data_IF_205884213783
#
_entry.id   IF_205884213783
#
_cell.length_a   1.000
_cell.length_b   1.000
_cell.length_c   1.000
_cell.angle_alpha   90.00
_cell.angle_beta   90.00
_cell.angle_gamma   90.00
#
_symmetry.space_group_name_H-M   'P 1'
#
loop_
_entity.id
_entity.type
_entity.pdbx_description
1 polymer ?
#
# COMPACT_ATOMS: atom_id res chain seq x y z
N UNK A 1 12.56 13.24 16.19
CA UNK A 1 10.71 13.12 17.10
C UNK A 1 10.81 11.92 15.99
N UNK A 2 10.47 10.91 17.25
CA UNK A 2 10.41 9.36 17.22
C UNK A 2 9.04 8.81 16.57
N UNK A 3 9.08 8.27 15.32
CA UNK A 3 7.68 7.54 14.77
C UNK A 3 7.92 5.96 14.57
N UNK A 4 7.17 5.79 14.87
CA UNK A 4 6.48 3.89 14.31
C UNK A 4 6.07 3.97 12.99
N UNK A 5 6.74 3.02 12.10
CA UNK A 5 5.73 2.58 11.48
C UNK A 5 5.63 1.18 11.27
N UNK A 6 4.35 0.92 11.73
CA UNK A 6 3.84 -0.85 11.16
C UNK A 6 3.94 -1.14 9.86
N UNK A 7 4.42 -3.26 9.36
CA UNK A 7 4.27 -3.49 8.39
C UNK A 7 5.84 -2.77 7.20
N UNK A 8 6.56 -2.36 8.62
CA UNK A 8 7.99 -1.93 7.87
C UNK A 8 8.75 -2.84 6.62
N UNK A 9 8.52 -4.03 6.56
CA UNK A 9 9.31 -4.90 6.19
C UNK A 9 8.57 -5.34 4.75
N UNK A 10 7.62 -4.68 4.32
CA UNK A 10 6.41 -4.58 3.44
C UNK A 10 7.28 -3.57 2.02
N UNK A 11 6.40 -3.51 0.88
CA UNK A 11 6.78 -2.56 -0.34
C UNK A 11 6.84 -1.17 0.31
N UNK A 12 5.56 -0.84 0.89
CA UNK A 12 5.70 0.85 1.09
C UNK A 12 6.34 0.97 2.03
N UNK A 13 5.72 0.53 3.06
CA UNK A 13 6.62 0.53 4.49
C UNK A 13 8.31 0.40 4.56
N UNK A 14 9.19 0.05 3.99
CA UNK A 14 10.34 -0.40 3.75
C UNK A 14 10.59 0.90 2.90
N UNK A 15 10.07 1.73 1.87
CA UNK A 15 10.30 2.83 1.41
C UNK A 15 10.05 4.05 2.32
N UNK A 16 9.00 3.98 2.88
CA UNK A 16 8.79 5.13 3.64
C UNK A 16 9.51 5.43 4.90
N UNK A 17 10.00 4.13 5.54
CA UNK A 17 10.90 4.15 6.76
C UNK A 17 12.42 4.61 6.28
N UNK A 18 12.77 4.34 5.03
CA UNK A 18 13.99 5.14 4.67
C UNK A 18 13.54 6.40 4.31
N UNK A 19 12.46 6.66 3.60
CA UNK A 19 12.49 8.07 4.16
C UNK A 19 12.42 8.79 4.85
N UNK A 20 11.91 8.33 5.77
CA UNK A 20 11.80 9.27 7.35
C UNK A 20 12.92 9.18 7.96
N UNK A 21 14.02 8.16 7.65
CA UNK A 21 15.42 8.47 8.19
C UNK A 21 15.84 9.14 7.50
N UNK A 22 15.66 9.53 6.29
CA UNK A 22 16.60 10.92 4.98
C UNK A 22 16.19 12.26 5.50
N UNK A 23 14.83 11.97 6.12
CA UNK A 23 14.51 13.48 6.73
C UNK A 23 14.41 13.60 8.46
N UNK A 24 15.77 12.72 8.50
CA UNK A 24 15.41 13.20 10.56
C UNK A 24 15.20 12.58 11.39
N UNK A 25 14.14 11.67 11.38
CA UNK A 25 13.33 11.02 11.78
C UNK A 25 14.25 10.15 12.48
N UNK A 26 13.78 9.39 13.60
CA UNK A 26 13.77 8.35 14.25
C UNK A 26 12.73 7.70 13.86
N UNK A 27 12.65 6.18 13.70
CA UNK A 27 12.12 5.69 13.13
C UNK A 27 12.41 3.88 14.14
N UNK A 28 10.71 3.52 14.57
CA UNK A 28 11.18 2.18 14.59
C UNK A 28 10.17 1.74 13.99
N UNK A 29 10.70 0.67 13.45
CA UNK A 29 9.96 -0.22 12.02
C UNK A 29 9.42 -1.72 12.44
N UNK A 30 8.26 -1.53 12.75
CA UNK A 30 7.49 -3.07 13.11
C UNK A 30 7.66 -3.84 11.55
N UNK A 31 8.58 -5.01 11.89
CA UNK A 31 8.71 -6.24 10.95
C UNK A 31 7.61 -7.40 11.65
N UNK A 32 7.33 -8.00 10.73
CA UNK A 32 6.09 -9.33 10.89
C UNK A 32 7.16 -10.34 11.29
N UNK A 33 6.92 -10.82 13.02
CA UNK A 33 7.67 -12.30 13.42
C UNK A 33 7.05 -12.99 12.47
N UNK A 34 8.38 -14.00 11.86
CA UNK A 34 8.73 -14.30 10.73
C UNK A 34 9.53 -16.05 10.93
N UNK A 35 9.62 -17.22 10.97
CA UNK A 35 10.47 -18.44 10.83
C UNK A 35 11.92 -18.19 9.92
N UNK A 36 11.82 -17.65 9.35
CA UNK A 36 13.06 -17.74 8.56
C UNK A 36 14.01 -16.31 9.11
N UNK A 37 13.27 -15.57 10.39
CA UNK A 37 14.53 -14.43 11.36
C UNK A 37 15.01 -13.57 10.14
N UNK A 38 13.93 -12.66 9.17
CA UNK A 38 14.19 -11.57 8.01
C UNK A 38 13.68 -10.42 8.37
N UNK A 39 13.74 -9.46 8.21
CA UNK A 39 12.95 -8.16 8.07
C UNK A 39 12.62 -7.61 7.11
N UNK A 40 12.52 -8.74 5.47
CA UNK A 40 11.71 -8.36 4.25
C UNK A 40 12.71 -7.10 3.88
N UNK A 41 12.18 -6.52 3.09
CA UNK A 41 13.10 -5.12 2.71
C UNK A 41 14.03 -4.33 3.57
N UNK A 42 14.22 -4.73 4.95
CA UNK A 42 14.83 -3.83 5.91
C UNK A 42 16.05 -5.14 6.09
N UNK A 43 15.85 -5.96 5.45
CA UNK A 43 17.48 -6.46 5.60
C UNK A 43 19.02 -5.49 4.93
N UNK A 44 19.56 -5.69 5.71
CA UNK A 44 20.90 -5.25 5.38
C UNK A 44 20.78 -3.26 5.19
N UNK A 45 19.48 -2.48 5.69
CA UNK A 45 19.11 -1.43 6.18
C UNK A 45 20.25 -0.86 7.70
N UNK A 46 21.26 -0.35 7.65
CA UNK A 46 21.86 0.20 8.85
C UNK A 46 21.79 1.20 8.63
N UNK A 47 21.36 2.29 9.80
CA UNK A 47 21.14 3.48 10.39
C UNK A 47 20.88 3.47 11.85
N UNK A 48 21.73 4.97 12.24
CA UNK A 48 21.65 4.72 13.74
C UNK A 48 20.28 4.86 14.68
N UNK A 49 19.37 5.82 14.07
CA UNK A 49 18.27 6.57 14.07
C UNK A 49 17.08 5.30 13.65
N UNK A 50 17.51 3.95 13.39
CA UNK A 50 16.68 2.54 13.07
C UNK A 50 17.00 2.18 13.97
N UNK A 51 15.48 1.72 14.92
CA UNK A 51 15.00 0.58 15.39
C UNK A 51 13.83 -0.91 14.70
N UNK A 52 14.67 -1.68 14.42
CA UNK A 52 14.00 -2.76 14.12
C UNK A 52 13.44 -3.24 15.02
N UNK A 53 12.35 -4.01 15.36
CA UNK A 53 11.17 -4.80 16.01
C UNK A 53 10.38 -5.60 15.22
N UNK A 54 10.79 -7.22 16.01
CA UNK A 54 9.79 -8.01 15.42
C UNK A 54 8.48 -8.01 16.39
N UNK A 55 7.32 -8.59 15.30
CA UNK A 55 6.15 -8.73 16.17
C UNK A 55 5.07 -8.46 15.56
N UNK A 56 3.65 -8.56 15.89
CA UNK A 56 2.56 -8.98 15.16
C UNK A 56 1.16 -7.86 15.83
N UNK A 57 1.15 -6.84 15.25
CA UNK A 57 -0.12 -6.32 15.39
C UNK A 57 -1.46 -6.86 16.18
N UNK A 58 -1.41 -8.25 16.12
CA UNK A 58 -3.07 -8.55 16.49
C UNK A 58 -2.60 -9.01 17.90
N UNK A 59 -1.26 -8.83 18.43
CA UNK A 59 -1.26 -8.83 19.74
C UNK A 59 -0.94 -7.77 20.40
N UNK A 60 -2.29 -7.47 21.11
CA UNK A 60 -2.35 -6.17 21.86
C UNK A 60 -1.88 -5.64 23.28
N UNK A 61 -0.72 -6.63 24.10
CA UNK A 61 -0.17 -6.16 25.03
C UNK A 61 0.98 -5.87 24.20
N UNK A 62 1.72 -6.53 23.12
CA UNK A 62 2.76 -6.08 22.32
C UNK A 62 2.59 -5.05 21.72
N UNK A 63 1.38 -4.39 20.94
CA UNK A 63 0.83 -2.93 20.49
C UNK A 63 1.28 -2.03 21.46
N UNK A 64 0.68 -2.09 22.90
CA UNK A 64 0.35 -1.42 23.92
C UNK A 64 2.21 -0.58 24.18
N UNK A 65 3.44 -1.78 24.25
CA UNK A 65 4.86 -1.52 24.40
C UNK A 65 5.33 -1.23 23.22
N UNK A 66 4.95 -1.36 22.06
CA UNK A 66 5.43 -1.21 20.49
C UNK A 66 5.66 0.46 20.59
N UNK A 67 4.02 1.10 20.76
CA UNK A 67 3.78 2.19 20.98
C UNK A 67 4.69 3.61 21.40
N UNK A 68 5.01 2.93 22.92
CA UNK A 68 5.57 3.86 24.22
C UNK A 68 6.93 4.41 22.87
N UNK A 69 7.14 5.57 23.66
CA UNK A 69 8.08 7.10 23.29
C UNK A 69 7.51 7.55 21.67
N UNK A 70 6.46 6.96 20.82
CA UNK A 70 6.68 7.21 19.65
C UNK A 70 5.44 8.66 19.87
N UNK A 71 5.87 9.47 19.01
CA UNK A 71 4.95 10.78 18.67
C UNK A 71 3.65 10.39 17.28
N UNK A 72 4.45 9.95 17.08
CA UNK A 72 3.99 9.56 15.19
C UNK A 72 3.77 7.99 15.04
N UNK A 73 2.54 7.42 14.69
CA UNK A 73 2.63 6.65 13.80
C UNK A 73 1.72 6.46 12.06
N UNK A 74 2.67 5.52 11.40
CA UNK A 74 2.24 5.03 10.47
C UNK A 74 1.79 3.54 10.33
N UNK A 75 0.98 3.20 10.48
CA UNK A 75 0.04 2.52 10.31
C UNK A 75 -0.58 1.64 8.88
N UNK A 76 0.74 0.95 8.68
CA UNK A 76 0.20 0.17 6.96
C UNK A 76 0.36 -1.49 7.11
N UNK A 77 0.69 -2.16 8.32
CA UNK A 77 0.69 -3.64 8.39
C UNK A 77 -0.87 -4.03 8.36
N UNK A 78 -0.98 -4.99 7.07
CA UNK A 78 -2.09 -5.78 6.34
C UNK A 78 -2.07 -6.58 5.94
N UNK A 79 -2.93 -7.32 5.71
CA UNK A 79 -2.80 -8.66 4.66
C UNK A 79 -3.88 -7.74 3.29
N UNK A 80 -2.99 -7.72 2.13
CA UNK A 80 -3.21 -6.72 1.23
C UNK A 80 -4.22 -7.53 -0.29
N UNK A 81 -3.62 -9.10 -0.64
CA UNK A 81 -3.79 -9.70 -1.61
C UNK A 81 -5.56 -10.26 -1.50
N UNK A 82 -5.86 -9.37 -2.88
CA UNK A 82 -7.60 -9.80 -2.86
C UNK A 82 -7.56 -11.30 -3.27
N UNK A 83 -6.99 -11.89 -4.28
CA UNK A 83 -7.26 -13.18 -4.11
C UNK A 83 -7.23 -14.40 -2.94
N UNK A 84 -6.49 -13.90 -2.38
CA UNK A 84 -6.04 -14.57 -0.81
C UNK A 84 -7.14 -14.29 0.45
N UNK A 85 -7.76 -13.49 -0.06
CA UNK A 85 -8.90 -12.82 0.99
C UNK A 85 -9.68 -13.71 0.48
N UNK A 86 -9.76 -14.24 -0.26
CA UNK A 86 -11.15 -15.35 -0.77
C UNK A 86 -11.16 -16.75 -0.17
N UNK A 87 -9.75 -16.72 0.07
CA UNK A 87 -9.37 -18.25 1.09
C UNK A 87 -9.18 -18.28 2.61
N UNK A 88 -9.18 -16.99 2.96
CA UNK A 88 -8.42 -16.93 4.01
C UNK A 88 -9.36 -15.55 4.66
N UNK A 89 -10.54 -15.38 4.60
CA UNK A 89 -10.81 -13.90 5.44
C UNK A 89 -10.93 -13.88 6.56
N UNK A 90 -10.93 -14.82 7.24
CA UNK A 90 -10.84 -14.54 9.19
C UNK A 90 -9.03 -14.00 9.12
N UNK A 91 -8.11 -14.53 8.80
CA UNK A 91 -7.49 -13.55 8.81
C UNK A 91 -7.13 -12.29 8.24
N UNK A 92 -7.53 -11.77 7.38
CA UNK A 92 -7.91 -10.38 7.26
C UNK A 92 -8.92 -9.83 7.88
N UNK A 93 -9.76 -10.46 8.90
CA UNK A 93 -10.55 -9.16 9.92
C UNK A 93 -9.30 -9.76 10.80
N UNK A 94 -8.42 -10.59 11.01
CA UNK A 94 -7.42 -10.19 12.27
C UNK A 94 -6.91 -9.11 12.53
N UNK A 95 -5.90 -9.29 11.19
CA UNK A 95 -5.15 -8.25 10.47
C UNK A 95 -5.45 -6.73 10.61
N UNK A 96 -6.58 -7.35 9.73
CA UNK A 96 -6.56 -5.44 9.77
C UNK A 96 -7.61 -4.80 10.26
N UNK A 97 -8.51 -5.80 10.58
CA UNK A 97 -9.71 -4.84 12.05
C UNK A 97 -9.04 -4.65 13.01
N UNK A 98 -8.93 -6.19 13.58
CA UNK A 98 -8.49 -6.02 14.75
C UNK A 98 -6.71 -5.69 15.40
N UNK A 99 -6.31 -5.98 14.46
CA UNK A 99 -4.60 -5.50 14.38
C UNK A 99 -4.55 -3.53 13.99
N UNK A 100 -5.86 -2.89 13.32
CA UNK A 100 -5.76 -1.57 13.79
C UNK A 100 -6.74 -1.42 14.64
N UNK A 101 -7.58 -2.00 15.17
CA UNK A 101 -8.08 -1.73 16.80
C UNK A 101 -6.87 -1.68 17.56
N UNK A 102 -5.87 -2.93 17.71
CA UNK A 102 -4.87 -2.37 18.56
C UNK A 102 -4.03 -1.13 18.80
N UNK A 103 -3.74 -0.78 17.76
CA UNK A 103 -3.00 0.42 17.44
C UNK A 103 -3.75 1.81 17.69
N UNK A 104 -5.10 1.26 17.99
CA UNK A 104 -5.57 2.34 18.11
C UNK A 104 -5.31 3.13 19.43
N UNK A 105 -5.82 1.20 20.44
CA UNK A 105 -6.07 1.53 21.57
C UNK A 105 -4.52 2.19 22.39
N UNK A 106 -3.31 1.13 21.62
CA UNK A 106 -1.95 1.66 21.96
C UNK A 106 -1.46 3.08 21.69
N UNK A 107 -2.52 3.67 20.53
CA UNK A 107 -1.84 4.60 20.39
C UNK A 107 -2.76 5.87 21.67
N UNK A 108 -4.25 5.74 21.41
CA UNK A 108 -4.44 6.26 22.74
C UNK A 108 -4.23 6.03 24.02
N UNK A 109 -3.93 5.32 24.42
CA UNK A 109 -2.92 5.00 25.90
C UNK A 109 -1.73 6.00 25.67
N UNK A 110 -0.73 5.79 24.85
CA UNK A 110 0.43 6.37 24.32
C UNK A 110 0.32 8.18 24.62
N UNK A 111 -0.79 8.44 23.82
CA UNK A 111 -1.31 9.81 23.68
C UNK A 111 -0.26 10.48 22.88
N UNK A 112 -0.11 9.55 21.57
CA UNK A 112 0.49 9.98 20.21
C UNK A 112 -0.35 11.37 19.61
N UNK A 113 0.42 11.88 19.21
CA UNK A 113 0.55 13.30 18.18
C UNK A 113 -0.34 12.90 17.18
N UNK A 114 -0.21 12.20 16.43
CA UNK A 114 -0.47 11.91 14.81
C UNK A 114 -0.59 10.09 14.63
N UNK A 115 -2.04 9.87 14.44
CA UNK A 115 -2.25 7.80 13.93
C UNK A 115 -2.55 8.17 12.33
N UNK A 116 -1.68 7.83 11.16
CA UNK A 116 -1.79 7.79 10.11
C UNK A 116 -2.31 6.52 9.89
N UNK A 117 -3.70 6.12 9.15
CA UNK A 117 -3.88 5.00 8.87
C UNK A 117 -3.83 4.55 7.37
N UNK A 118 -3.38 3.39 7.02
CA UNK A 118 -3.04 3.40 5.40
C UNK A 118 -4.57 2.19 5.04
N UNK A 119 -5.48 3.10 4.26
CA UNK A 119 -6.41 2.47 3.64
C UNK A 119 -6.57 2.23 2.14
N UNK A 120 -7.58 1.81 1.43
CA UNK A 120 -7.18 1.84 -0.02
C UNK A 120 -8.38 2.42 -1.09
N UNK A 121 -7.62 2.42 -2.00
CA UNK A 121 -9.23 2.73 -3.06
C UNK A 121 -9.61 1.54 -3.70
N UNK A 122 -9.52 0.51 -3.29
CA UNK A 122 -10.56 -0.43 -3.18
C UNK A 122 -11.72 -0.24 -2.63
N UNK A 123 -11.86 0.02 -1.35
CA UNK A 123 -12.99 1.00 -0.30
C UNK A 123 -14.09 1.57 -1.53
N UNK A 124 -13.88 1.86 -2.16
CA UNK A 124 -14.95 2.87 -3.10
C UNK A 124 -15.89 1.50 -4.19
N UNK A 125 -14.89 0.40 -4.37
CA UNK A 125 -15.20 -0.58 -5.53
C UNK A 125 -15.40 0.04 -6.78
N UNK A 126 -16.11 -0.33 -8.04
CA UNK A 126 -15.83 0.37 -9.16
C UNK A 126 -16.89 1.77 -9.34
N UNK A 127 -16.18 2.91 -9.54
CA UNK A 127 -16.17 4.04 -9.58
C UNK A 127 -17.78 3.96 -10.43
N UNK A 128 -18.48 5.10 -9.48
CA UNK A 128 -19.80 5.84 -10.02
C UNK A 128 -20.06 6.90 -10.35
N UNK A 129 -18.58 7.87 -10.63
CA UNK A 129 -17.96 9.00 -10.51
C UNK A 129 -16.83 9.23 -10.55
N UNK A 130 -15.64 9.93 -11.57
CA UNK A 130 -14.76 9.61 -11.71
C UNK A 130 -13.90 11.48 -12.18
N UNK A 131 -13.31 11.93 -11.44
CA UNK A 131 -12.57 11.03 -10.44
C UNK A 131 -13.26 11.25 -9.22
N UNK A 132 -12.70 9.61 -8.51
CA UNK A 132 -13.53 9.31 -7.09
C UNK A 132 -13.16 10.69 -5.89
N UNK A 133 -14.04 11.28 -5.24
CA UNK A 133 -13.69 12.45 -4.18
C UNK A 133 -14.21 11.31 -2.71
N UNK A 134 -13.44 11.77 -1.54
CA UNK A 134 -13.63 11.27 -0.63
C UNK A 134 -15.23 10.77 0.16
N UNK A 135 -15.93 11.66 -0.40
CA UNK A 135 -17.53 11.46 -0.61
C UNK A 135 -17.76 10.74 -0.96
N UNK A 136 -17.58 9.83 -1.89
CA UNK A 136 -17.68 8.50 -2.79
C UNK A 136 -18.45 7.32 -2.01
N UNK A 137 -19.41 6.81 -1.79
CA UNK A 137 -19.88 5.52 -1.02
C UNK A 137 -18.93 4.65 -1.39
N UNK A 138 -18.93 4.24 -0.15
CA UNK A 138 -17.59 2.86 0.04
C UNK A 138 -18.54 1.35 -0.16
N UNK A 139 -18.27 0.64 -0.86
CA UNK A 139 -18.68 -0.63 -1.90
C UNK A 139 -17.81 -1.32 -1.74
N UNK A 140 -17.98 -1.89 -0.31
CA UNK A 140 -16.42 -3.46 -1.07
C UNK A 140 -17.20 -4.52 -2.00
N UNK A 141 -16.26 -4.78 -2.45
CA UNK A 141 -16.26 -5.98 -3.43
C UNK A 141 -15.32 -6.84 -3.34
N UNK A 142 -14.63 -7.18 -2.25
CA UNK A 142 -13.87 -8.41 -1.98
C UNK A 142 -13.73 -7.94 -0.12
N UNK A 143 -13.67 -9.37 0.31
CA UNK A 143 -13.38 -9.53 1.68
C UNK A 143 -12.49 -8.61 2.22
N UNK A 144 -10.98 -8.31 1.62
CA UNK A 144 -9.84 -7.37 1.61
C UNK A 144 -10.55 -6.18 1.98
N UNK A 145 -11.36 -5.46 0.71
CA UNK A 145 -12.05 -4.41 0.79
C UNK A 145 -13.26 -4.02 2.00
N UNK A 146 -13.47 -4.87 2.59
CA UNK A 146 -14.52 -4.86 3.23
C UNK A 146 -14.21 -4.67 4.97
N UNK A 147 -12.70 -5.72 4.94
CA UNK A 147 -12.34 -5.56 6.15
C UNK A 147 -11.14 -4.10 5.99
N UNK A 148 -10.99 -3.40 4.77
CA UNK A 148 -10.30 -2.21 5.32
C UNK A 148 -11.14 -0.93 5.67
N UNK A 149 -12.59 -1.36 5.15
CA UNK A 149 -13.80 -0.32 5.26
C UNK A 149 -13.84 -0.20 7.03
N UNK A 150 -14.14 -1.58 7.35
CA UNK A 150 -14.09 -1.83 8.79
C UNK A 150 -12.72 -1.47 9.62
N UNK A 151 -11.83 -0.97 9.27
CA UNK A 151 -10.20 -0.55 10.03
C UNK A 151 -10.64 0.64 9.67
N UNK A 152 -11.05 1.38 8.51
CA UNK A 152 -11.48 3.18 8.63
C UNK A 152 -12.36 3.30 9.40
N UNK A 153 -13.46 2.24 9.40
CA UNK A 153 -14.60 3.20 10.31
C UNK A 153 -14.29 3.21 12.03
N UNK A 154 -13.47 1.99 12.52
CA UNK A 154 -13.15 1.57 13.50
C UNK A 154 -12.14 2.80 14.17
N UNK A 155 -11.24 3.15 13.00
CA UNK A 155 -10.16 4.02 13.65
C UNK A 155 -10.92 5.83 13.71
N UNK A 156 -11.43 6.07 12.82
CA UNK A 156 -13.04 7.11 12.85
C UNK A 156 -13.22 7.22 14.34
N UNK A 157 -13.96 5.94 14.79
CA UNK A 157 -14.95 5.98 15.53
C UNK A 157 -14.06 6.52 17.07
N UNK A 158 -12.95 6.21 16.89
CA UNK A 158 -11.77 6.68 17.94
C UNK A 158 -11.36 7.88 17.63
N UNK A 159 -11.38 8.62 16.75
CA UNK A 159 -11.24 10.14 16.90
C UNK A 159 -12.54 10.82 17.55
N UNK A 160 -13.59 9.83 16.70
CA UNK A 160 -15.22 10.78 17.51
C UNK A 160 -15.42 10.98 19.24
N UNK A 161 -15.13 9.61 19.18
CA UNK A 161 -15.54 9.38 20.93
C UNK A 161 -14.31 9.27 21.49
N UNK A 162 -12.76 9.91 21.11
CA UNK A 162 -11.70 9.85 22.09
C UNK A 162 -10.78 10.55 21.58
N UNK A 163 -11.30 11.69 20.77
CA UNK A 163 -10.18 12.60 20.38
C UNK A 163 -8.65 12.00 19.72
N UNK A 164 -8.69 10.87 19.44
CA UNK A 164 -7.53 10.03 18.84
C UNK A 164 -7.16 11.00 16.86
N UNK A 165 -6.25 11.15 17.09
CA UNK A 165 -5.65 12.66 16.15
C UNK A 165 -5.34 11.29 14.85
N UNK A 166 -6.36 10.85 14.19
CA UNK A 166 -6.21 9.87 13.10
C UNK A 166 -6.57 10.57 11.51
N UNK A 167 -5.83 10.16 11.06
CA UNK A 167 -6.08 10.30 9.66
C UNK A 167 -6.05 9.18 8.95
N UNK A 168 -7.14 9.22 8.20
CA UNK A 168 -7.05 7.60 6.75
C UNK A 168 -6.65 8.86 5.68
N UNK A 169 -5.34 7.50 6.04
CA UNK A 169 -4.49 7.58 4.08
C UNK A 169 -4.79 6.78 2.91
N UNK A 170 -5.82 7.35 1.89
CA UNK A 170 -6.04 6.10 1.25
C UNK A 170 -5.38 6.21 -0.37
N UNK A 171 -4.26 5.35 -0.15
CA UNK A 171 -3.34 5.56 -1.85
C UNK A 171 -4.18 4.89 -2.77
N UNK A 172 -3.91 5.01 -4.00
CA UNK A 172 -4.99 4.71 -5.04
C UNK A 172 -3.21 3.67 -5.68
N UNK A 173 -3.73 3.33 -6.86
CA UNK A 173 -2.27 1.81 -6.71
C UNK A 173 -1.36 2.31 -6.94
N UNK A 174 -0.67 1.95 -6.08
CA UNK A 174 1.17 2.26 -5.45
C UNK A 174 1.23 1.16 -6.38
N UNK A 175 2.75 1.63 -6.88
CA UNK A 175 3.56 0.82 -7.75
C UNK A 175 5.13 1.43 -7.12
N UNK A 176 6.31 0.34 -7.90
CA UNK A 176 7.40 1.19 -7.53
C UNK A 176 8.23 -0.77 -7.32
N UNK A 177 9.61 -0.31 -7.00
CA UNK A 177 10.63 -1.69 -6.79
C UNK A 177 10.02 -2.28 -5.17
N UNK A 178 10.42 -3.28 -5.14
CA UNK A 178 9.74 -3.99 -3.99
C UNK A 178 8.71 -4.29 -3.78
N UNK A 179 7.94 -4.15 -5.09
CA UNK A 179 6.63 -4.26 -5.03
C UNK A 179 6.13 -5.72 -5.08
N UNK A 180 5.27 -6.35 -4.65
CA UNK A 180 4.87 -8.17 -4.38
C UNK A 180 4.51 -8.86 -5.85
N UNK A 181 5.02 -9.76 -6.14
CA UNK A 181 4.20 -10.24 -7.60
C UNK A 181 3.32 -10.75 -7.67
N UNK A 182 1.99 -10.22 -6.50
CA UNK A 182 0.67 -10.54 -6.50
C UNK A 182 0.22 -9.34 -6.92
N UNK A 183 0.94 -8.25 -7.44
CA UNK A 183 0.06 -7.82 -7.90
C UNK A 183 0.50 -7.16 -9.77
N UNK A 184 0.30 -6.48 -10.65
CA UNK A 184 0.27 -6.89 -11.87
C UNK A 184 1.30 -6.24 -12.47
N UNK A 185 1.54 -4.91 -11.88
CA UNK A 185 3.18 -4.60 -12.92
C UNK A 185 4.18 -5.18 -12.72
N UNK A 186 4.90 -5.52 -11.40
CA UNK A 186 5.73 -6.67 -11.07
C UNK A 186 5.73 -7.79 -11.99
N UNK A 187 4.36 -8.44 -11.42
CA UNK A 187 4.32 -9.89 -12.80
C UNK A 187 4.30 -9.73 -14.26
N UNK A 188 3.84 -8.95 -14.73
CA UNK A 188 4.25 -8.88 -16.26
C UNK A 188 5.43 -8.56 -16.41
N UNK A 189 6.04 -7.43 -15.53
CA UNK A 189 8.10 -7.32 -15.67
C UNK A 189 8.88 -8.18 -15.19
N UNK A 190 8.33 -9.20 -14.05
CA UNK A 190 9.12 -10.37 -13.63
C UNK A 190 9.11 -11.59 -15.02
N UNK A 191 7.86 -11.52 -15.48
CA UNK A 191 7.65 -12.05 -16.38
C UNK A 191 8.69 -12.00 -17.68
N UNK A 192 8.61 -11.14 -18.08
CA UNK A 192 9.60 -10.62 -19.26
C UNK A 192 10.63 -10.75 -19.02
N UNK A 193 11.06 -9.75 -18.20
CA UNK A 193 12.72 -10.36 -17.16
C UNK A 193 13.17 -11.40 -17.52
N UNK A 194 12.54 -12.73 -17.24
CA UNK A 194 12.90 -13.62 -16.96
C UNK A 194 12.92 -14.46 -18.47
N UNK A 195 13.19 -13.62 -19.46
CA UNK A 195 12.71 -14.21 -21.28
C UNK A 195 11.68 -15.32 -21.59
N UNK A 196 10.32 -14.80 -21.03
CA UNK A 196 8.87 -15.41 -20.81
C UNK A 196 8.70 -14.25 -22.55
N UNK A 197 7.95 -14.70 -23.42
CA UNK A 197 7.30 -14.18 -24.90
C UNK A 197 6.14 -14.47 -24.67
N UNK A 198 5.71 -15.47 -23.57
CA UNK A 198 4.26 -15.55 -23.81
C UNK A 198 3.82 -15.14 -21.94
N UNK A 199 3.29 -14.18 -22.46
CA UNK A 199 2.77 -13.22 -20.83
C UNK A 199 1.40 -13.61 -20.41
N UNK A 200 1.28 -14.30 -19.19
CA UNK A 200 -0.09 -14.31 -18.65
C UNK A 200 -0.29 -13.50 -17.46
N UNK A 201 -1.94 -12.83 -17.96
CA UNK A 201 -2.47 -12.14 -17.52
C UNK A 201 -3.76 -11.72 -17.53
N UNK A 202 -4.52 -11.37 -16.28
CA UNK A 202 -5.98 -11.40 -16.18
C UNK A 202 -6.47 -10.62 -17.25
N UNK A 203 -8.18 -9.76 -16.62
CA UNK A 203 -8.56 -8.55 -17.92
C UNK A 203 -7.71 -7.45 -17.85
N UNK A 204 -7.93 -7.53 -18.96
CA UNK A 204 -6.68 -6.02 -19.17
C UNK A 204 -7.76 -4.55 -20.07
N UNK A 205 -9.13 -5.08 -19.52
CA UNK A 205 -10.07 -4.33 -19.65
C UNK A 205 -9.92 -2.60 -18.26
N UNK A 206 -10.01 -3.41 -17.12
CA UNK A 206 -9.92 -2.23 -15.82
C UNK A 206 -9.09 -1.14 -16.17
N UNK A 207 -9.43 0.10 -15.40
CA UNK A 207 -8.34 1.01 -15.75
C UNK A 207 -7.80 1.88 -14.24
N UNK A 208 -6.83 1.81 -14.34
CA UNK A 208 -6.39 2.14 -12.66
C UNK A 208 -5.65 3.38 -12.97
N UNK A 209 -5.26 4.10 -11.49
CA UNK A 209 -4.57 5.05 -11.28
C UNK A 209 -3.25 4.58 -10.29
N UNK A 210 -2.67 5.06 -11.27
CA UNK A 210 -0.93 4.39 -10.46
C UNK A 210 -0.36 5.36 -10.49
N UNK A 211 -0.06 5.08 -8.74
CA UNK A 211 1.06 6.30 -7.79
C UNK A 211 2.47 5.60 -7.69
N UNK A 212 3.39 6.10 -8.45
CA UNK A 212 4.70 5.78 -8.05
C UNK A 212 4.81 5.56 -6.07
N UNK A 213 5.63 5.09 -5.77
CA UNK A 213 5.84 4.37 -4.15
C UNK A 213 6.26 5.56 -3.70
N UNK A 214 7.47 6.56 -3.93
CA UNK A 214 8.11 7.93 -3.45
C UNK A 214 6.67 8.82 -3.30
N UNK A 215 6.06 8.80 -4.08
CA UNK A 215 4.92 10.28 -4.34
C UNK A 215 3.79 9.43 -3.17
N UNK A 216 3.49 8.31 -2.96
CA UNK A 216 2.78 7.38 -2.26
C UNK A 216 3.30 8.04 -0.67
N UNK A 217 4.57 7.65 -0.77
CA UNK A 217 4.99 7.80 1.24
C UNK A 217 5.58 9.75 1.32
N UNK A 218 5.68 10.37 0.32
CA UNK A 218 5.65 11.82 0.81
C UNK A 218 4.15 12.44 0.72
N UNK A 219 2.98 11.43 0.26
CA UNK A 219 1.86 11.53 0.55
C UNK A 219 1.45 11.35 2.13
N UNK A 220 2.09 10.25 2.36
CA UNK A 220 1.90 10.04 4.31
C UNK A 220 2.75 11.02 5.07
N UNK A 221 3.73 11.32 4.75
CA UNK A 221 4.22 12.34 5.62
C UNK A 221 3.50 14.10 5.38
N UNK A 222 3.10 14.29 4.18
CA UNK A 222 2.62 15.61 4.35
C UNK A 222 1.42 15.45 4.95
N UNK A 223 0.57 14.51 4.88
CA UNK A 223 -0.80 14.14 5.98
C UNK A 223 -0.57 14.51 7.09
N UNK A 224 0.92 13.46 7.37
CA UNK A 224 1.12 13.35 9.00
C UNK A 224 1.52 14.76 9.67
N UNK A 225 1.88 16.09 9.06
CA UNK A 225 2.60 16.83 9.26
C UNK A 225 1.47 17.99 9.23
N UNK A 226 0.75 17.73 8.52
CA UNK A 226 -0.81 18.82 7.62
C UNK A 226 -1.70 19.25 9.76
N UNK A 227 -2.01 20.26 9.89
CA UNK A 227 -3.04 21.02 10.78
C UNK A 227 -4.19 20.57 10.38
N UNK A 228 -4.63 20.27 11.12
CA UNK A 228 -6.55 20.24 11.55
C UNK A 228 -6.95 19.51 10.00
N UNK A 229 -6.81 18.48 10.42
CA UNK A 229 -6.80 17.45 9.07
C UNK A 229 -7.57 15.85 10.10
N UNK A 230 -7.48 16.10 11.39
CA UNK A 230 -8.00 14.85 12.14
C UNK A 230 -9.33 14.25 11.74
N UNK A 231 -9.68 13.12 12.16
CA UNK A 231 -10.90 12.57 11.40
C UNK A 231 -11.35 12.76 10.29
N UNK A 232 -10.20 12.96 9.25
CA UNK A 232 -10.46 12.83 7.76
C UNK A 232 -10.02 11.96 6.99
N UNK A 233 -10.50 11.73 5.93
CA UNK A 233 -10.09 10.25 4.78
C UNK A 233 -9.75 11.08 3.73
N UNK A 234 -8.73 10.86 3.48
CA UNK A 234 -7.70 12.10 2.04
C UNK A 234 -7.16 10.55 1.50
N UNK A 235 -7.33 11.06 -0.12
CA UNK A 235 -6.90 10.28 -0.94
C UNK A 235 -5.85 10.80 -1.47
N UNK A 236 -4.72 9.79 -2.30
CA UNK A 236 -3.67 9.93 -1.87
C UNK A 236 -3.20 9.28 -3.80
N UNK A 237 -3.65 10.45 -4.97
CA UNK A 237 -4.05 9.78 -6.14
C UNK A 237 -3.23 10.98 -7.21
N UNK A 238 -2.57 9.70 -8.12
CA UNK A 238 -2.22 10.88 -9.60
C UNK A 238 -2.96 11.58 -10.39
N UNK A 239 -4.39 11.40 -10.10
CA UNK A 239 -5.79 11.50 -10.96
C UNK A 239 -5.78 11.54 -12.36
N UNK A 240 -4.75 10.69 -12.82
CA UNK A 240 -5.03 9.88 -14.14
C UNK A 240 -4.64 8.20 -13.92
N UNK A 241 -6.02 8.60 -15.29
CA UNK A 241 -6.23 6.28 -14.97
C UNK A 241 -5.54 5.98 -16.82
N UNK A 242 -5.27 4.80 -16.24
CA UNK A 242 -4.63 3.67 -17.45
C UNK A 242 -5.37 2.42 -17.61
N UNK A 243 -5.66 2.03 -19.06
CA UNK A 243 -5.87 0.23 -18.86
C UNK A 243 -5.18 -0.53 -18.18
N UNK A 244 -5.18 -1.47 -17.91
CA UNK A 244 -4.69 -2.39 -17.83
C UNK A 244 -3.81 -2.76 -18.88
N UNK A 245 -3.89 -2.96 -20.32
CA UNK A 245 -3.52 -3.21 -21.15
C UNK A 245 -2.74 -2.52 -21.96
N UNK A 246 -3.09 -0.91 -21.36
CA UNK A 246 -2.24 0.22 -21.86
C UNK A 246 -0.53 -0.06 -21.44
N UNK A 247 -1.22 -0.28 -20.31
CA UNK A 247 -0.19 -0.50 -19.05
C UNK A 247 0.98 -1.72 -19.15
N UNK A 248 0.52 -2.19 -20.04
CA UNK A 248 1.01 -3.83 -20.28
C UNK A 248 1.80 -3.41 -21.58
N UNK A 249 1.86 -2.73 -22.58
CA UNK A 249 1.86 -2.29 -23.97
C UNK A 249 3.44 -1.20 -23.39
N UNK A 250 2.99 -0.47 -22.14
CA UNK A 250 4.06 0.87 -22.47
C UNK A 250 5.32 -0.09 -21.64
N UNK A 251 5.17 -0.92 -20.95
CA UNK A 251 5.91 -1.82 -19.81
C UNK A 251 6.64 -2.94 -21.17
N UNK A 252 6.00 -3.47 -22.16
CA UNK A 252 7.10 -3.94 -22.85
C UNK A 252 7.63 -3.41 -24.19
N UNK A 253 6.94 -2.01 -24.17
CA UNK A 253 7.54 -1.09 -25.34
C UNK A 253 9.02 -0.59 -24.77
N UNK A 254 8.98 -0.23 -23.10
CA UNK A 254 10.18 0.36 -22.50
C UNK A 254 11.07 -0.70 -22.46
N UNK A 255 10.54 -1.92 -21.61
CA UNK A 255 11.96 -2.95 -21.96
C UNK A 255 11.93 -4.01 -23.42
N UNK A 256 12.28 -2.73 -24.87
CA UNK A 256 12.46 -3.17 -25.92
C UNK A 256 12.23 -4.78 -26.35
N UNK A 257 10.83 -5.12 -25.89
CA UNK A 257 10.46 -6.69 -25.83
C UNK A 257 9.44 -7.17 -26.78
N UNK A 258 9.20 -7.89 -27.71
CA UNK A 258 7.85 -8.39 -28.20
C UNK A 258 7.43 -9.11 -27.40
N UNK A 259 6.50 -9.46 -27.03
CA UNK A 259 5.78 -9.74 -26.21
C UNK A 259 4.03 -10.49 -26.22
N UNK A 260 3.95 -11.89 -26.25
CA UNK A 260 2.17 -11.99 -26.78
C UNK A 260 1.23 -12.49 -24.97
N UNK A 261 0.36 -11.63 -25.51
CA UNK A 261 -0.58 -11.76 -24.12
C UNK A 261 -1.77 -12.63 -24.24
N UNK A 262 -1.47 -13.31 -23.12
CA UNK A 262 -2.43 -14.58 -23.10
C UNK A 262 -3.49 -14.43 -21.65
N UNK A 263 -4.42 -14.50 -21.79
CA UNK A 263 -5.50 -14.85 -20.81
C UNK A 263 -5.50 -15.56 -19.77
N UNK A 264 -4.99 -16.07 -18.43
CA UNK A 264 -5.08 -16.71 -17.98
C UNK A 264 -6.33 -16.92 -16.65
N UNK A 265 -7.17 -17.65 -17.18
CA UNK A 265 -8.45 -17.80 -16.09
C UNK A 265 -8.08 -17.92 -14.95
N UNK A 266 -7.21 -18.18 -14.18
CA UNK A 266 -7.01 -18.42 -12.86
C UNK A 266 -6.15 -16.88 -12.52
N UNK A 267 -6.13 -16.49 -13.44
CA UNK A 267 -5.82 -14.49 -12.70
C UNK A 267 -7.26 -13.84 -12.84
N UNK A 268 -8.29 -14.24 -13.31
CA UNK A 268 -9.74 -13.66 -13.63
C UNK A 268 -10.58 -13.74 -12.67
N UNK A 269 -10.87 -12.25 -11.82
CA UNK A 269 -11.43 -11.96 -10.66
C UNK A 269 -13.11 -12.67 -10.91
N UNK A 270 -13.74 -13.19 -9.99
CA UNK A 270 -15.00 -13.20 -10.53
C UNK A 270 -15.40 -11.72 -10.63
N UNK A 271 -16.74 -12.20 -11.27
CA UNK A 271 -17.31 -10.88 -11.73
C UNK A 271 -17.56 -9.41 -10.99
N UNK A 272 -18.33 -10.01 -10.09
CA UNK A 272 -18.50 -8.89 -9.08
C UNK A 272 -17.77 -8.46 -8.34
N UNK A 273 -16.65 -9.00 -7.88
CA UNK A 273 -15.54 -8.69 -7.25
C UNK A 273 -14.52 -7.80 -8.09
N UNK A 274 -14.68 -7.93 -9.72
CA UNK A 274 -13.39 -7.16 -10.18
C UNK A 274 -14.19 -5.74 -10.07
N UNK A 275 -13.31 -4.57 -10.20
CA UNK A 275 -13.59 -3.36 -10.15
C UNK A 275 -12.92 -2.51 -11.23
N UNK A 276 -13.68 -2.14 -12.18
CA UNK A 276 -13.63 -1.59 -13.31
C UNK A 276 -12.82 -0.06 -13.41
N UNK A 277 -12.96 -0.07 -12.85
CA UNK A 277 -12.55 2.10 -12.81
C UNK A 277 -12.12 2.48 -11.70
N UNK A 278 -10.84 3.04 -11.84
CA UNK A 278 -10.14 3.60 -10.21
C UNK A 278 -9.60 4.99 -10.69
N UNK A 279 -9.59 5.82 -10.39
CA UNK A 279 -9.17 7.23 -10.86
C UNK A 279 -9.48 8.10 -9.73
N UNK A 280 -8.32 8.57 -8.92
CA UNK A 280 -8.98 9.37 -7.68
C UNK A 280 -8.62 10.77 -7.58
N UNK A 281 -9.88 11.50 -6.90
CA UNK A 281 -9.06 13.06 -7.07
C UNK A 281 -8.23 13.35 -6.02
N UNK A 282 -7.42 13.85 -6.47
CA UNK A 282 -6.60 14.78 -5.57
C UNK A 282 -6.53 16.09 -4.94
N UNK A 283 -7.82 16.70 -5.46
CA UNK A 283 -7.92 18.21 -5.03
C UNK A 283 -7.45 18.77 -3.22
N UNK A 284 -8.48 17.57 -2.33
CA UNK A 284 -7.91 17.42 -1.07
C UNK A 284 -6.54 17.81 -0.31
N UNK A 285 -6.10 16.61 -0.72
CA UNK A 285 -4.41 16.15 -0.38
C UNK A 285 -4.28 17.87 -1.15
N UNK A 286 -4.39 18.16 -2.10
CA UNK A 286 -3.19 18.85 -2.82
C UNK A 286 -3.85 20.62 -2.45
N UNK A 287 -4.79 20.59 -1.68
CA UNK A 287 -5.54 22.09 -1.39
C UNK A 287 -4.91 22.17 0.52
N UNK A 288 -4.92 21.00 0.68
CA UNK A 288 -4.33 20.75 2.29
C UNK A 288 -2.73 20.83 2.58
N UNK A 289 -2.26 20.78 1.45
CA UNK A 289 -0.82 20.01 1.32
C UNK A 289 0.08 20.69 0.56
N UNK A 290 1.38 21.17 0.55
CA UNK A 290 2.11 21.07 -0.59
C UNK A 290 2.52 19.86 -1.64
N UNK A 291 2.09 18.63 -1.06
CA UNK A 291 1.67 17.53 -1.96
C UNK A 291 1.37 17.37 -3.35
N UNK A 292 2.08 17.17 -4.58
CA UNK A 292 1.94 16.89 -5.40
C UNK A 292 2.34 15.55 -5.93
N UNK A 293 1.89 14.55 -6.97
CA UNK A 293 2.49 13.66 -7.92
C UNK A 293 3.53 14.47 -8.69
N UNK A 294 4.55 13.89 -8.25
CA UNK A 294 6.41 14.12 -9.09
C UNK A 294 6.69 13.14 -10.38
N UNK A 295 6.50 12.15 -10.16
CA UNK A 295 6.64 11.24 -11.13
C UNK A 295 5.85 10.43 -11.89
N UNK A 296 5.65 10.72 -13.38
CA UNK A 296 4.86 9.84 -14.46
C UNK A 296 5.18 8.75 -14.42
N UNK A 297 3.88 8.26 -15.02
CA UNK A 297 3.48 6.67 -15.02
C UNK A 297 4.97 6.27 -15.72
N UNK A 298 5.46 6.81 -17.12
CA UNK A 298 6.82 6.01 -17.80
C UNK A 298 8.06 6.36 -17.44
N UNK A 299 8.12 7.12 -16.45
CA UNK A 299 9.56 7.53 -15.38
C UNK A 299 9.27 6.30 -14.11
N UNK A 300 8.14 6.19 -13.62
CA UNK A 300 8.14 4.78 -12.42
C UNK A 300 7.57 3.77 -12.93
N UNK A 301 7.70 3.46 -13.98
CA UNK A 301 7.71 2.32 -14.82
C UNK A 301 9.74 1.96 -14.90
N UNK A 302 10.20 2.96 -15.73
CA UNK A 302 11.40 2.77 -15.79
C UNK A 302 12.40 2.35 -14.78
N UNK A 303 12.29 3.47 -13.68
CA UNK A 303 12.75 2.85 -12.42
C UNK A 303 12.41 1.53 -11.61
N UNK A 304 10.90 1.44 -12.18
CA UNK A 304 10.59 -0.19 -11.69
C UNK A 304 11.44 -1.33 -12.47
N UNK A 305 11.32 -1.04 -13.73
CA UNK A 305 12.00 -2.15 -14.55
C UNK A 305 13.79 -2.04 -14.29
N UNK A 306 14.40 -0.95 -14.37
CA UNK A 306 15.44 -1.20 -13.78
C UNK A 306 15.89 -2.10 -12.32
N UNK A 307 14.83 -2.09 -11.66
CA UNK A 307 15.49 -2.58 -10.27
C UNK A 307 14.81 -3.67 -10.46
N UNK A 308 13.63 -3.93 -11.45
CA UNK A 308 13.42 -5.53 -11.50
C UNK A 308 13.80 -6.16 -12.20
N UNK A 309 15.04 -5.94 -13.50
CA UNK A 309 15.41 -6.48 -14.40
C UNK A 309 17.53 -6.54 -13.64
N UNK A 310 17.15 -6.20 -12.18
CA UNK A 310 18.86 -6.58 -11.26
C UNK A 310 18.35 -8.39 -11.14
N UNK A 311 19.38 -8.78 -11.63
CA UNK A 311 19.47 -10.19 -11.09
C UNK A 311 19.16 -10.77 -9.63
N UNK A 312 19.83 -9.89 -9.19
CA UNK A 312 19.50 -10.33 -7.40
C UNK A 312 18.17 -10.00 -7.23
N UNK A 313 17.60 -8.73 -7.25
CA UNK A 313 16.41 -8.60 -6.91
C UNK A 313 15.29 -9.55 -7.73
N UNK A 314 15.79 -9.92 -9.51
CA UNK A 314 14.50 -10.89 -9.56
C UNK A 314 14.71 -12.13 -9.39
N UNK A 315 15.81 -12.53 -8.69
CA UNK A 315 16.13 -13.99 -8.22
C UNK A 315 14.99 -14.07 -6.76
N UNK A 316 14.25 -13.13 -6.14
CA UNK A 316 13.14 -13.13 -4.95
C UNK A 316 12.02 -13.65 -5.28
N UNK A 317 11.51 -13.41 -7.07
CA UNK A 317 10.54 -13.26 -7.97
C UNK A 317 9.87 -15.10 -8.14
N UNK A 318 9.14 -15.16 -8.28
CA UNK A 318 8.83 -16.35 -9.06
C UNK A 318 7.75 -16.29 -9.99
N UNK A 319 8.43 -16.23 -11.25
CA UNK A 319 7.77 -15.28 -12.18
C UNK A 319 6.86 -16.94 -13.05
N UNK A 320 7.15 -17.61 -12.97
CA UNK A 320 6.48 -18.67 -13.42
C UNK A 320 5.38 -19.17 -12.96
N UNK A 321 5.10 -18.85 -11.81
CA UNK A 321 3.62 -19.41 -10.60
C UNK A 321 2.38 -18.14 -10.65
N UNK A 322 1.74 -18.22 -10.33
CA UNK A 322 0.49 -17.31 -9.65
C UNK A 322 0.72 -17.44 -8.86
N UNK A 323 1.40 -15.83 -7.95
CA UNK A 323 1.36 -15.78 -6.49
C UNK A 323 0.40 -15.24 -6.05
N UNK A 324 -0.46 -16.23 -5.30
CA UNK A 324 -1.90 -15.24 -4.06
C UNK A 324 -1.38 -15.20 -3.14
#
# INVERSE_FOLDING_TARGET
MKVLVTGADGFIGSHLTEMLLREGYEVRALCLYNSFNNWGWLEGVSHPALEIVSGDVRDSSFCRELVQGCEMIFHLAALIAIPYSYIAPESYVDTNIKGTLNICQAARAAGVKRLIVTSTSEVYGTALEVPIPETHPKQPQSPYSATKIGADALALSFHNAFELPVVIARPFNTYGPRQSARAFIPTIISQIASGMTEIKCGDLSPTRDFNYVEDTCRGFIALALAPGIEGREINIASGTEISMGDTLRMIADIMGKKVNFVTDPARIRPEGSEVMRLCGDNRVITSLTPWRPQVSLRQGLEKTIDWFTNPENLSRYKPEIYNR
#
